data_IF_693860199312
#
_entry.id   IF_693860199312
#
_cell.length_a   1.000
_cell.length_b   1.000
_cell.length_c   1.000
_cell.angle_alpha   90.00
_cell.angle_beta   90.00
_cell.angle_gamma   90.00
#
_symmetry.space_group_name_H-M   'P 1'
#
loop_
_entity.id
_entity.type
_entity.pdbx_description
1 polymer ?
#
# COMPACT_ATOMS: atom_id res chain seq x y z
N UNK A 1 30.48 0.12 5.79
CA UNK A 1 30.32 -0.25 4.50
C UNK A 1 29.81 1.44 4.74
N UNK A 2 29.78 2.79 5.68
CA UNK A 2 29.44 3.75 5.47
C UNK A 2 30.62 4.50 4.38
N UNK A 3 31.83 3.84 3.79
CA UNK A 3 32.83 4.54 2.99
C UNK A 3 32.41 5.10 1.80
N UNK A 4 31.61 3.46 1.21
CA UNK A 4 31.19 3.17 0.41
C UNK A 4 30.02 4.59 -0.28
N UNK A 5 28.86 5.18 0.75
CA UNK A 5 27.90 5.94 0.35
C UNK A 5 28.78 7.06 0.57
N UNK A 6 29.57 7.46 0.87
CA UNK A 6 30.30 8.66 0.49
C UNK A 6 30.79 9.26 -0.60
N UNK A 7 31.55 8.02 -1.33
CA UNK A 7 31.84 8.38 -2.92
C UNK A 7 30.72 8.41 -3.74
N UNK A 8 29.69 7.93 -3.67
CA UNK A 8 28.51 8.09 -4.23
C UNK A 8 27.82 9.77 -4.17
N UNK A 9 27.89 9.72 -2.96
CA UNK A 9 27.52 11.57 -2.63
C UNK A 9 28.39 12.15 -3.17
N UNK A 10 29.86 12.17 -3.44
CA UNK A 10 30.74 13.10 -4.20
C UNK A 10 30.78 13.08 -5.36
N UNK A 11 30.56 11.84 -5.97
CA UNK A 11 30.00 11.90 -7.38
C UNK A 11 28.51 12.55 -7.95
N UNK A 12 27.33 12.96 -7.08
CA UNK A 12 26.86 13.19 -7.32
C UNK A 12 26.55 14.79 -6.86
N UNK A 13 27.10 15.28 -6.27
CA UNK A 13 27.66 16.50 -5.58
C UNK A 13 28.46 17.40 -7.01
N UNK A 14 28.62 16.76 -7.58
CA UNK A 14 29.38 17.44 -9.34
C UNK A 14 28.68 17.42 -10.23
N UNK A 15 27.32 16.73 -10.54
CA UNK A 15 26.45 16.70 -11.33
C UNK A 15 24.92 16.96 -11.63
N UNK A 16 24.87 18.28 -12.21
CA UNK A 16 23.55 18.84 -12.13
C UNK A 16 22.56 17.98 -12.43
N UNK A 17 22.84 16.79 -13.56
CA UNK A 17 21.98 15.98 -14.34
C UNK A 17 22.55 14.56 -14.61
N UNK A 18 21.65 13.78 -15.00
CA UNK A 18 21.93 12.20 -14.82
C UNK A 18 20.94 11.71 -16.07
N UNK A 19 21.47 10.97 -17.01
CA UNK A 19 20.47 10.18 -17.89
C UNK A 19 19.57 8.56 -17.02
N UNK A 20 18.40 8.78 -16.95
CA UNK A 20 17.22 7.54 -16.74
C UNK A 20 18.20 6.25 -16.38
N UNK A 21 18.56 6.47 -18.01
CA UNK A 21 19.13 4.54 -18.03
C UNK A 21 20.98 4.60 -17.27
N UNK A 22 21.69 5.90 -17.20
CA UNK A 22 22.92 5.46 -16.08
C UNK A 22 22.50 5.87 -14.78
N UNK A 23 21.41 6.51 -14.39
CA UNK A 23 20.92 6.23 -13.18
C UNK A 23 20.37 4.38 -12.50
N UNK A 24 19.52 3.78 -13.70
CA UNK A 24 19.24 2.63 -13.03
C UNK A 24 20.31 1.49 -13.16
N UNK A 25 21.22 1.97 -13.90
CA UNK A 25 22.62 1.28 -14.06
C UNK A 25 23.41 1.00 -12.90
N UNK A 26 23.57 2.59 -12.05
CA UNK A 26 24.20 2.42 -10.78
C UNK A 26 23.31 2.34 -9.96
N UNK A 27 22.18 2.85 -9.66
CA UNK A 27 20.79 1.78 -9.06
C UNK A 27 21.49 0.45 -8.67
N UNK A 28 21.54 -0.44 -9.77
CA UNK A 28 21.37 -1.83 -10.31
C UNK A 28 22.87 -2.42 -9.19
N UNK A 29 23.41 -1.88 -9.83
CA UNK A 29 24.72 -2.21 -9.80
C UNK A 29 25.23 -2.09 -7.95
N UNK A 30 24.94 -1.02 -7.35
CA UNK A 30 24.65 -0.59 -6.14
C UNK A 30 23.68 -1.07 -4.96
N UNK A 31 22.68 -1.81 -5.58
CA UNK A 31 21.63 -2.34 -4.67
C UNK A 31 21.32 -3.78 -5.06
N UNK A 32 21.43 -3.57 -6.45
CA UNK A 32 21.14 -5.09 -6.61
C UNK A 32 19.78 -5.34 -7.20
N UNK A 33 19.24 -4.31 -7.34
CA UNK A 33 17.78 -4.31 -7.51
C UNK A 33 17.76 -3.86 -9.14
N UNK A 34 16.74 -4.58 -9.57
CA UNK A 34 16.30 -3.92 -11.30
C UNK A 34 15.08 -3.07 -10.78
N UNK A 35 15.41 -1.25 -11.49
CA UNK A 35 14.15 -0.59 -11.47
C UNK A 35 13.63 -0.32 -13.15
N UNK A 36 12.67 0.37 -13.73
CA UNK A 36 12.28 0.78 -14.63
C UNK A 36 12.49 2.00 -15.08
N UNK A 37 12.30 2.33 -16.34
CA UNK A 37 12.49 4.02 -16.25
C UNK A 37 10.99 4.60 -16.02
N UNK A 38 9.56 3.83 -15.29
CA UNK A 38 8.53 4.41 -15.04
C UNK A 38 8.48 4.10 -13.36
N UNK A 39 8.96 3.46 -12.81
CA UNK A 39 9.50 3.84 -11.51
C UNK A 39 10.43 4.79 -11.10
N UNK A 40 11.46 4.97 -12.32
CA UNK A 40 12.20 6.53 -11.47
C UNK A 40 11.46 7.90 -11.78
N UNK A 41 10.38 7.68 -13.12
CA UNK A 41 9.62 8.76 -13.53
C UNK A 41 8.95 8.72 -12.05
N UNK A 42 7.62 8.21 -11.67
CA UNK A 42 7.20 8.03 -10.65
C UNK A 42 7.99 8.32 -9.31
N UNK A 43 8.94 8.05 -9.12
CA UNK A 43 9.62 8.20 -7.71
C UNK A 43 9.61 9.69 -7.65
N UNK A 44 10.27 10.61 -8.94
CA UNK A 44 10.07 11.67 -9.00
C UNK A 44 8.95 12.61 -9.46
N UNK A 45 7.86 12.27 -8.98
CA UNK A 45 6.46 12.87 -9.11
C UNK A 45 6.26 12.74 -7.22
N UNK A 46 6.33 11.37 -6.73
CA UNK A 46 6.17 11.59 -5.68
C UNK A 46 6.84 12.59 -4.73
N UNK A 47 8.23 12.33 -5.01
CA UNK A 47 9.20 13.79 -4.43
C UNK A 47 8.72 14.82 -4.62
N UNK A 48 8.39 15.37 -5.70
CA UNK A 48 7.74 16.36 -6.00
C UNK A 48 6.05 16.98 -5.67
N UNK A 49 5.49 15.91 -4.90
CA UNK A 49 4.38 15.83 -4.70
C UNK A 49 3.43 15.76 -5.63
N UNK A 50 3.88 15.67 -6.91
CA UNK A 50 2.74 15.27 -8.12
C UNK A 50 1.97 14.10 -8.08
N UNK A 51 1.67 13.37 -6.72
CA UNK A 51 1.51 11.86 -6.38
C UNK A 51 0.06 12.71 -6.10
N UNK A 52 -0.32 13.30 -5.40
CA UNK A 52 -1.59 13.91 -4.28
C UNK A 52 -2.52 15.00 -5.30
N UNK A 53 -3.77 14.35 -5.48
CA UNK A 53 -4.73 14.78 -6.64
C UNK A 53 -5.64 14.91 -5.78
N UNK A 54 -5.42 15.32 -4.19
CA UNK A 54 -6.87 15.90 -3.62
C UNK A 54 -6.58 17.47 -3.20
N UNK A 55 -7.54 18.60 -3.77
CA UNK A 55 -6.94 19.88 -3.65
C UNK A 55 -6.72 20.16 -2.24
N UNK A 56 -7.30 20.03 -1.09
CA UNK A 56 -6.99 20.25 0.22
C UNK A 56 -5.77 19.34 0.78
N UNK A 57 -5.31 18.67 0.60
CA UNK A 57 -3.78 18.05 0.56
C UNK A 57 -2.73 18.36 -0.07
N UNK A 58 -3.11 18.92 -1.53
CA UNK A 58 -2.19 19.55 -2.63
C UNK A 58 -1.90 21.20 -1.68
N UNK A 59 -3.02 21.92 -1.16
CA UNK A 59 -2.53 22.88 -0.56
C UNK A 59 -1.91 23.10 1.00
N UNK A 60 -1.48 21.92 1.15
CA UNK A 60 -1.25 21.28 2.63
C UNK A 60 0.41 21.07 2.34
N UNK A 61 0.45 20.16 0.82
CA UNK A 61 2.27 19.92 0.95
C UNK A 61 2.96 20.71 -0.60
N UNK A 62 2.03 20.99 -1.21
CA UNK A 62 2.37 21.84 -2.24
C UNK A 62 3.24 21.14 -3.04
N UNK A 63 2.74 21.13 -4.38
CA UNK A 63 3.42 20.66 -5.71
C UNK A 63 5.21 22.04 -5.47
N UNK A 64 6.29 21.21 -5.32
CA UNK A 64 7.71 21.73 -5.40
C UNK A 64 8.36 21.23 -6.06
N UNK A 65 8.23 21.53 -7.76
CA UNK A 65 9.50 20.87 -8.73
C UNK A 65 11.17 21.65 -8.49
N UNK A 66 11.24 20.14 -7.91
CA UNK A 66 12.63 20.58 -7.57
C UNK A 66 14.00 19.42 -8.90
N UNK A 67 13.27 18.59 -9.12
CA UNK A 67 13.93 18.06 -10.61
C UNK A 67 13.16 18.29 -11.73
N UNK A 68 14.04 18.38 -13.41
CA UNK A 68 13.48 17.80 -14.47
C UNK A 68 13.33 16.56 -15.22
N UNK A 69 12.71 15.76 -15.83
CA UNK A 69 13.11 15.07 -16.49
C UNK A 69 12.35 15.46 -17.98
N UNK A 70 13.76 15.99 -18.78
CA UNK A 70 13.25 16.05 -20.11
C UNK A 70 12.92 15.11 -21.36
N UNK A 71 12.62 15.51 -22.16
CA UNK A 71 12.10 14.44 -23.65
C UNK A 71 13.49 13.80 -23.76
N UNK A 72 14.47 14.15 -23.60
CA UNK A 72 15.75 13.15 -23.99
C UNK A 72 16.12 12.29 -23.01
N UNK A 73 15.23 11.81 -21.81
CA UNK A 73 15.20 11.14 -20.75
C UNK A 73 16.55 11.19 -19.77
N UNK A 74 16.66 12.74 -19.53
CA UNK A 74 18.10 13.34 -18.72
C UNK A 74 17.07 13.72 -17.51
N UNK A 75 17.61 13.55 -16.23
CA UNK A 75 17.13 14.04 -15.09
C UNK A 75 17.80 15.24 -14.69
N UNK A 76 17.55 16.42 -14.53
CA UNK A 76 18.12 17.32 -14.07
C UNK A 76 17.54 18.16 -13.20
N UNK A 77 18.24 18.82 -11.77
CA UNK A 77 18.34 19.91 -10.72
C UNK A 77 17.79 21.37 -11.10
N UNK A 78 16.57 21.64 -10.77
CA UNK A 78 16.08 22.98 -11.38
C UNK A 78 17.26 23.68 -10.91
N UNK A 79 17.01 24.94 -11.20
CA UNK A 79 18.01 26.45 -11.51
C UNK A 79 17.75 26.78 -9.71
N UNK A 80 16.64 26.57 -9.14
CA UNK A 80 16.33 27.85 -8.13
C UNK A 80 16.37 26.73 -6.71
N UNK A 81 16.49 25.05 -7.52
CA UNK A 81 16.75 24.31 -5.88
C UNK A 81 18.34 23.72 -5.92
N UNK A 82 18.56 24.23 -7.00
CA UNK A 82 20.63 23.82 -7.03
C UNK A 82 20.76 25.13 -6.29
N UNK A 83 20.44 26.89 -6.58
CA UNK A 83 20.75 27.67 -5.79
C UNK A 83 20.65 27.70 -4.15
N UNK A 84 19.62 27.17 -4.23
CA UNK A 84 19.14 26.75 -2.41
C UNK A 84 20.13 25.54 -1.77
N UNK A 85 20.39 24.83 -2.49
CA UNK A 85 21.50 23.41 -1.87
C UNK A 85 22.77 24.16 -1.71
N UNK A 86 23.05 25.27 -2.29
CA UNK A 86 24.70 26.14 -2.21
C UNK A 86 24.92 26.87 -0.55
N UNK A 87 23.68 27.04 -0.25
CA UNK A 87 22.94 27.30 1.08
C UNK A 87 23.55 26.24 2.56
N UNK A 88 24.51 26.06 2.97
CA UNK A 88 25.10 24.53 4.09
C UNK A 88 23.89 24.52 5.05
N UNK A 89 22.75 25.45 5.32
CA UNK A 89 22.02 25.08 6.27
C UNK A 89 21.09 24.11 5.93
N UNK A 90 20.57 24.50 4.88
CA UNK A 90 19.23 23.93 3.79
C UNK A 90 19.71 22.64 3.31
N UNK A 91 21.00 22.83 2.72
CA UNK A 91 22.19 21.51 2.26
C UNK A 91 22.13 20.26 3.30
N UNK A 92 22.31 20.62 4.54
CA UNK A 92 22.76 19.86 5.72
C UNK A 92 21.18 18.97 5.90
N UNK A 93 19.62 20.03 5.86
CA UNK A 93 18.82 19.14 6.60
C UNK A 93 18.40 18.18 5.23
N UNK A 94 18.53 19.01 4.20
CA UNK A 94 17.79 18.28 2.95
C UNK A 94 18.59 16.59 3.21
N UNK A 95 20.13 16.23 3.81
CA UNK A 95 20.96 15.46 3.34
C UNK A 95 20.33 14.59 5.00
N UNK A 96 19.92 15.35 5.91
CA UNK A 96 19.55 14.24 7.30
C UNK A 96 18.16 14.37 6.91
N UNK A 97 17.44 14.76 6.26
CA UNK A 97 15.58 14.05 5.84
C UNK A 97 16.29 12.81 4.84
N UNK A 98 17.22 12.79 3.64
CA UNK A 98 17.31 11.87 3.14
C UNK A 98 18.20 10.36 3.61
N UNK A 99 19.25 10.80 4.75
CA UNK A 99 19.40 9.76 6.22
C UNK A 99 18.48 9.27 6.76
N UNK A 100 17.35 9.48 7.10
CA UNK A 100 16.36 9.23 7.88
C UNK A 100 15.73 8.49 7.06
N UNK A 101 15.03 8.81 5.50
CA UNK A 101 14.28 8.35 4.57
C UNK A 101 14.75 6.96 4.89
N UNK A 102 16.25 6.49 4.57
CA UNK A 102 16.96 5.47 4.23
C UNK A 102 17.06 4.57 5.13
N UNK A 103 17.32 5.50 5.99
CA UNK A 103 16.94 4.31 7.65
C UNK A 103 15.66 3.54 7.71
N UNK A 104 14.65 4.18 7.35
CA UNK A 104 13.48 4.27 7.62
C UNK A 104 12.86 2.98 6.47
N UNK A 105 13.46 3.25 5.41
CA UNK A 105 13.24 2.65 4.34
C UNK A 105 13.82 0.76 4.72
N UNK A 106 15.53 1.21 5.27
CA UNK A 106 15.71 -0.19 5.81
C UNK A 106 15.14 -0.68 7.13
N UNK A 107 14.92 -0.38 7.66
CA UNK A 107 14.19 -0.67 9.01
C UNK A 107 12.98 -1.84 8.38
N UNK A 108 12.21 -1.31 7.86
CA UNK A 108 10.68 -1.85 7.47
C UNK A 108 11.21 -2.89 6.07
N UNK A 109 11.75 -2.52 5.35
CA UNK A 109 11.88 -3.48 3.90
C UNK A 109 12.90 -4.47 4.22
N UNK A 110 13.92 -4.65 4.65
CA UNK A 110 15.19 -5.22 4.84
C UNK A 110 14.86 -6.06 5.67
N UNK A 111 14.16 -6.91 6.73
CA UNK A 111 14.02 -7.77 7.59
C UNK A 111 13.08 -8.84 7.29
N UNK A 112 12.12 -8.23 6.11
CA UNK A 112 11.08 -9.43 5.74
C UNK A 112 10.39 -9.08 4.79
N UNK A 113 10.53 -9.04 3.33
CA UNK A 113 10.58 -8.52 1.86
C UNK A 113 9.95 -10.04 1.77
N UNK A 114 9.02 -10.21 1.58
CA UNK A 114 8.34 -11.42 0.49
C UNK A 114 9.36 -11.18 -0.68
N UNK A 115 9.51 -12.43 -1.38
CA UNK A 115 9.71 -12.42 -2.91
C UNK A 115 9.06 -12.41 -4.19
N UNK A 116 8.86 -11.55 -4.90
CA UNK A 116 7.88 -10.74 -5.59
C UNK A 116 7.06 -10.28 -5.54
N UNK A 117 6.70 -9.54 -4.17
CA UNK A 117 5.77 -8.73 -3.51
C UNK A 117 6.87 -6.75 -2.77
N UNK A 118 6.28 -6.14 -2.82
CA UNK A 118 6.55 -4.92 -2.20
C UNK A 118 6.30 -4.51 -0.99
N UNK A 119 5.62 -5.96 -0.32
CA UNK A 119 4.94 -5.56 0.89
C UNK A 119 5.45 -6.32 2.10
N UNK A 120 5.71 -6.21 3.00
CA UNK A 120 6.36 -7.00 4.45
C UNK A 120 5.14 -7.27 5.25
N UNK A 121 5.32 -8.71 5.35
CA UNK A 121 4.11 -9.36 6.06
C UNK A 121 4.32 -8.92 7.21
N UNK A 122 2.95 -8.76 7.47
CA UNK A 122 2.46 -7.94 8.86
C UNK A 122 2.73 -6.42 9.35
N UNK A 123 3.35 -5.86 8.54
CA UNK A 123 3.50 -4.53 8.87
C UNK A 123 2.59 -3.79 7.89
N UNK A 124 2.43 -2.57 8.21
CA UNK A 124 1.18 -1.55 8.34
C UNK A 124 1.21 -0.92 7.20
N UNK A 125 0.60 -0.62 6.36
CA UNK A 125 -0.05 -0.34 5.68
C UNK A 125 -1.05 0.69 4.91
N UNK A 126 -1.27 2.00 4.50
CA UNK A 126 -2.38 3.05 4.56
C UNK A 126 -2.68 2.56 2.85
N UNK A 127 -3.90 3.02 2.43
CA UNK A 127 -4.19 2.48 1.06
C UNK A 127 -3.49 3.22 -0.33
N UNK A 128 -2.89 4.45 0.53
CA UNK A 128 -2.24 5.70 -0.10
C UNK A 128 -0.77 4.88 -0.56
N UNK A 129 -0.24 4.20 0.71
CA UNK A 129 1.01 3.16 0.56
C UNK A 129 1.12 2.41 -0.66
N UNK A 130 -0.21 1.49 -0.60
CA UNK A 130 -0.39 0.41 -1.78
C UNK A 130 -0.01 1.00 -2.91
N UNK A 131 -1.32 2.47 -3.30
CA UNK A 131 -0.84 3.00 -4.49
C UNK A 131 0.05 3.45 -4.85
N UNK A 132 0.82 4.01 -3.83
CA UNK A 132 2.31 3.96 -4.11
C UNK A 132 3.56 3.06 -4.12
N UNK A 133 3.63 1.76 -3.58
CA UNK A 133 4.39 0.54 -3.84
C UNK A 133 3.91 -0.19 -5.04
N UNK A 134 2.79 -0.27 -5.34
CA UNK A 134 1.82 -0.65 -6.66
C UNK A 134 1.88 0.26 -8.07
N UNK A 135 2.78 1.46 -8.30
CA UNK A 135 3.29 2.48 -9.27
C UNK A 135 1.98 3.22 -9.72
N UNK A 136 1.32 3.34 -9.18
CA UNK A 136 -0.46 3.58 -9.60
C UNK A 136 0.06 5.03 -10.10
N UNK A 137 0.82 5.75 -10.15
CA UNK A 137 1.55 7.25 -10.74
C UNK A 137 0.38 8.54 -10.35
N UNK A 138 -0.40 7.77 -9.31
CA UNK A 138 -1.68 8.60 -8.68
C UNK A 138 -1.63 7.75 -6.91
N UNK A 139 -2.49 9.02 -5.61
CA UNK A 139 -2.95 8.29 -5.16
C UNK A 139 -4.45 7.48 -5.33
N UNK A 140 -4.51 6.49 -5.42
CA UNK A 140 -6.00 5.88 -5.51
C UNK A 140 -6.79 5.24 -4.00
N UNK A 141 -6.37 6.06 -3.00
CA UNK A 141 -7.05 5.90 -1.89
C UNK A 141 -8.31 6.01 -1.41
N UNK A 142 -9.15 6.91 -2.25
CA UNK A 142 -10.39 7.39 -2.09
C UNK A 142 -11.00 6.69 -2.86
N UNK A 143 -10.56 5.40 -3.54
CA UNK A 143 -11.07 4.55 -4.55
C UNK A 143 -11.26 3.20 -3.66
N UNK A 144 -10.37 2.56 -3.18
CA UNK A 144 -10.05 1.15 -2.74
C UNK A 144 -11.17 1.06 -1.42
N UNK A 145 -11.93 1.14 -1.34
CA UNK A 145 -13.08 0.75 -0.65
C UNK A 145 -13.21 -0.67 -0.85
N UNK A 146 -12.67 -1.53 0.51
CA UNK A 146 -13.15 -2.82 0.52
C UNK A 146 -12.16 -3.83 -0.58
N UNK A 147 -12.33 -3.19 -1.38
CA UNK A 147 -11.70 -3.71 -2.79
C UNK A 147 -11.06 -3.14 -3.42
N UNK A 148 -9.76 -3.46 -4.19
CA UNK A 148 -9.58 -3.01 -5.45
C UNK A 148 -8.55 -3.80 -6.32
N UNK A 149 -8.54 -3.68 -7.89
CA UNK A 149 -7.94 -4.44 -8.45
C UNK A 149 -6.87 -3.34 -9.13
N UNK A 150 -5.75 -3.49 -9.44
CA UNK A 150 -4.37 -2.96 -10.00
C UNK A 150 -3.98 -4.42 -10.71
N UNK A 151 -3.72 -3.86 -12.25
CA UNK A 151 -3.53 -4.72 -13.25
C UNK A 151 -3.74 -6.58 -12.31
N UNK A 152 -2.60 -7.11 -12.49
CA UNK A 152 -2.77 -8.61 -12.37
C UNK A 152 -3.01 -9.12 -10.85
N UNK A 153 -2.81 -7.77 -9.66
CA UNK A 153 -3.22 -7.81 -8.51
C UNK A 153 -4.39 -7.24 -7.71
N UNK A 154 -4.92 -8.35 -7.10
CA UNK A 154 -6.39 -7.82 -6.21
C UNK A 154 -6.42 -7.61 -4.77
N UNK A 155 -6.57 -6.23 -4.37
CA UNK A 155 -6.43 -6.25 -2.71
C UNK A 155 -7.48 -6.10 -2.00
N UNK A 156 -7.86 -6.70 -1.32
CA UNK A 156 -8.56 -6.78 -0.34
C UNK A 156 -8.64 -6.06 1.32
N UNK A 157 -9.35 -5.01 1.46
CA UNK A 157 -9.05 -3.90 2.96
C UNK A 157 -10.39 -4.17 3.84
N UNK A 158 -10.05 -5.29 4.66
CA UNK A 158 -11.24 -5.27 5.95
C UNK A 158 -10.63 -4.10 7.44
N UNK A 159 -12.25 -3.74 7.43
CA UNK A 159 -12.09 -3.78 8.90
C UNK A 159 -12.45 -5.07 9.83
N UNK A 160 -11.78 -5.51 10.67
CA UNK A 160 -12.34 -6.25 11.77
C UNK A 160 -13.68 -6.33 12.49
N UNK A 161 -13.41 -5.53 13.09
CA UNK A 161 -14.48 -4.80 14.36
C UNK A 161 -14.63 -3.74 13.80
N UNK A 162 -16.28 -3.53 12.76
CA UNK A 162 -16.89 -2.57 12.24
C UNK A 162 -17.36 -1.78 12.84
N UNK A 163 -17.56 -0.93 13.28
CA UNK A 163 -18.64 -0.06 14.12
C UNK A 163 -19.94 -0.37 13.85
N UNK A 164 -20.84 -0.78 14.37
CA UNK A 164 -22.14 -1.19 14.33
C UNK A 164 -22.67 0.05 14.06
N UNK A 165 -23.65 0.58 13.06
CA UNK A 165 -24.60 1.65 13.05
C UNK A 165 -25.20 0.96 13.98
N UNK A 166 -26.11 1.61 14.98
CA UNK A 166 -26.85 1.00 16.25
C UNK A 166 -28.01 0.13 15.40
N UNK A 167 -28.27 -0.43 14.60
CA UNK A 167 -30.05 -1.31 13.86
C UNK A 167 -28.96 -2.43 13.50
N UNK A 168 -27.66 -2.99 13.41
CA UNK A 168 -27.50 -4.34 12.96
C UNK A 168 -26.68 -4.96 14.13
N UNK A 169 -27.96 -5.72 15.01
CA UNK A 169 -27.60 -6.96 15.93
C UNK A 169 -27.76 -8.44 15.49
N UNK A 170 -27.62 -8.57 14.58
CA UNK A 170 -27.65 -9.86 14.51
C UNK A 170 -26.78 -10.95 14.88
N UNK A 171 -27.18 -11.77 15.93
CA UNK A 171 -26.32 -12.68 16.81
C UNK A 171 -26.89 -14.06 16.39
N UNK A 172 -26.29 -15.16 16.06
CA UNK A 172 -26.03 -16.16 16.09
C UNK A 172 -25.55 -16.97 16.99
N UNK A 173 -25.93 -17.78 17.92
CA UNK A 173 -26.22 -18.05 19.28
C UNK A 173 -24.81 -17.58 20.08
N UNK A 174 -25.25 -16.22 20.41
CA UNK A 174 -24.92 -15.59 21.39
C UNK A 174 -23.64 -14.48 20.31
N UNK A 175 -22.92 -15.62 19.54
CA UNK A 175 -21.44 -14.28 18.73
C UNK A 175 -21.88 -13.53 17.68
N UNK A 176 -21.36 -12.70 17.59
CA UNK A 176 -21.74 -11.96 16.92
C UNK A 176 -21.50 -12.22 15.33
N UNK A 177 -22.22 -12.45 14.27
CA UNK A 177 -22.00 -13.12 13.08
C UNK A 177 -21.41 -12.32 12.23
N UNK A 178 -19.87 -11.81 12.67
CA UNK A 178 -18.62 -11.43 11.89
C UNK A 178 -18.58 -12.29 10.63
N UNK A 179 -19.15 -11.77 9.53
CA UNK A 179 -18.85 -12.72 8.60
C UNK A 179 -17.26 -12.06 7.51
N UNK A 180 -16.43 -11.68 8.58
CA UNK A 180 -15.00 -11.17 8.10
C UNK A 180 -14.43 -11.86 9.41
N UNK A 181 -13.80 -12.79 9.24
CA UNK A 181 -13.22 -13.26 10.53
C UNK A 181 -12.26 -14.65 10.26
N UNK A 182 -11.10 -14.81 10.73
CA UNK A 182 -10.08 -15.85 10.66
C UNK A 182 -10.53 -17.07 11.98
N UNK A 183 -10.83 -17.70 11.00
CA UNK A 183 -11.35 -19.25 11.40
C UNK A 183 -10.44 -20.08 12.45
N UNK A 184 -9.36 -19.91 11.42
CA UNK A 184 -7.94 -20.08 12.19
C UNK A 184 -6.60 -19.29 11.99
N UNK A 185 -5.36 -19.93 11.89
CA UNK A 185 -4.22 -18.76 11.13
C UNK A 185 -4.07 -19.28 9.84
N UNK A 186 -4.72 -19.82 9.39
CA UNK A 186 -4.98 -19.87 7.44
C UNK A 186 -5.81 -19.67 6.57
N UNK A 187 -7.04 -19.82 8.05
CA UNK A 187 -8.62 -19.49 6.94
C UNK A 187 -9.27 -18.22 7.55
N UNK A 188 -9.47 -17.77 6.17
CA UNK A 188 -10.17 -15.99 6.58
C UNK A 188 -11.40 -16.37 5.62
N UNK A 189 -12.56 -16.15 6.58
CA UNK A 189 -13.80 -16.31 5.84
C UNK A 189 -14.23 -14.66 5.67
N UNK A 190 -14.53 -14.32 4.86
CA UNK A 190 -15.12 -12.59 3.76
C UNK A 190 -16.49 -12.86 3.16
N UNK A 191 -17.36 -11.61 3.81
CA UNK A 191 -18.46 -11.50 2.94
C UNK A 191 -18.21 -10.36 1.76
N UNK A 192 -18.76 -11.01 0.47
CA UNK A 192 -18.56 -9.20 -0.67
C UNK A 192 -19.30 -8.39 -0.29
N UNK A 193 -18.82 -7.11 -0.28
CA UNK A 193 -20.10 -6.11 -0.03
C UNK A 193 -21.45 -6.70 -0.60
N UNK A 194 -22.64 -5.77 -0.30
CA UNK A 194 -24.07 -5.91 -0.32
C UNK A 194 -24.10 -5.41 -2.16
N UNK A 195 -24.76 -6.36 -2.98
CA UNK A 195 -25.24 -6.31 -3.87
C UNK A 195 -23.84 -7.06 -4.88
N UNK A 196 -23.17 -7.36 -4.47
CA UNK A 196 -21.99 -7.57 -5.07
C UNK A 196 -22.29 -9.74 -5.09
N UNK A 197 -23.13 -10.01 -5.77
CA UNK A 197 -22.67 -11.46 -5.86
C UNK A 197 -21.68 -11.94 -7.26
N UNK A 198 -21.48 -13.43 -7.12
CA UNK A 198 -20.80 -14.01 -7.42
C UNK A 198 -20.54 -13.76 -9.01
N UNK A 199 -21.44 -13.32 -9.63
CA UNK A 199 -21.68 -13.07 -11.15
C UNK A 199 -21.23 -11.60 -11.54
N UNK A 200 -20.70 -10.92 -10.41
CA UNK A 200 -20.69 -9.36 -10.42
C UNK A 200 -19.37 -9.03 -10.95
N UNK A 201 -19.43 -7.65 -11.52
CA UNK A 201 -17.56 -7.75 -12.03
C UNK A 201 -16.81 -7.32 -10.78
N UNK A 202 -17.60 -7.03 -9.63
CA UNK A 202 -16.68 -6.78 -8.56
C UNK A 202 -15.64 -8.50 -8.16
N UNK A 203 -16.98 -9.46 -7.87
CA UNK A 203 -16.45 -11.00 -7.48
C UNK A 203 -15.33 -11.60 -8.94
N UNK A 204 -16.07 -11.30 -10.06
CA UNK A 204 -15.05 -11.38 -11.49
C UNK A 204 -13.38 -11.14 -10.91
N UNK A 205 -13.05 -9.80 -10.67
CA UNK A 205 -11.85 -8.99 -10.47
C UNK A 205 -11.30 -9.84 -9.46
N UNK A 206 -11.89 -10.13 -8.19
CA UNK A 206 -10.95 -11.20 -7.13
C UNK A 206 -10.96 -12.69 -7.60
N UNK A 207 -11.75 -12.72 -8.29
CA UNK A 207 -11.55 -14.51 -8.79
C UNK A 207 -10.72 -14.41 -9.84
N UNK A 208 -10.55 -13.57 -10.90
CA UNK A 208 -9.71 -13.87 -11.90
C UNK A 208 -8.22 -13.25 -11.95
N UNK A 209 -8.06 -12.45 -10.83
CA UNK A 209 -6.55 -11.92 -10.52
C UNK A 209 -5.64 -12.77 -10.40
N UNK A 210 -4.74 -12.44 -10.96
CA UNK A 210 -3.34 -13.57 -10.88
C UNK A 210 -2.41 -13.61 -9.00
N UNK A 211 -2.64 -12.23 -8.26
CA UNK A 211 -2.47 -12.15 -7.15
C UNK A 211 -3.06 -11.78 -6.27
N UNK A 212 -3.96 -12.07 -5.28
CA UNK A 212 -4.90 -11.84 -4.07
C UNK A 212 -3.99 -11.44 -2.96
N UNK A 213 -4.41 -9.86 -2.32
CA UNK A 213 -3.70 -9.88 -1.31
C UNK A 213 -5.12 -9.19 -0.04
N UNK A 214 -4.49 -9.56 1.00
CA UNK A 214 -5.76 -9.11 2.42
C UNK A 214 -4.82 -8.33 3.14
N UNK A 215 -5.25 -7.52 3.38
CA UNK A 215 -5.36 -6.03 4.46
C UNK A 215 -6.28 -5.90 5.45
N UNK A 216 -6.01 -5.99 6.79
CA UNK A 216 -6.64 -6.13 7.82
C UNK A 216 -6.53 -4.86 8.37
N UNK A 217 -7.07 -4.51 9.24
CA UNK A 217 -6.89 -3.56 10.18
C UNK A 217 -8.50 -3.62 11.39
N UNK A 218 -7.69 -3.34 12.66
CA UNK A 218 -8.52 -4.05 13.99
C UNK A 218 -10.04 -3.37 13.87
N UNK A 219 -10.03 -1.91 14.04
CA UNK A 219 -11.06 -1.28 13.68
C UNK A 219 -11.14 0.23 13.02
N UNK A 220 -12.10 0.95 13.36
CA UNK A 220 -12.53 2.20 12.35
C UNK A 220 -11.15 3.43 12.49
N UNK A 221 -10.57 2.94 14.10
CA UNK A 221 -10.03 4.21 14.50
C UNK A 221 -8.58 3.96 13.81
N UNK A 222 -8.23 3.16 13.19
CA UNK A 222 -6.98 2.80 12.79
C UNK A 222 -7.11 3.27 11.18
N UNK A 223 -6.29 3.88 10.74
CA UNK A 223 -6.31 4.62 9.31
C UNK A 223 -5.18 3.88 8.67
N UNK A 224 -4.08 2.66 8.82
CA UNK A 224 -3.58 1.86 8.39
C UNK A 224 -3.68 0.00 8.62
N UNK A 225 -3.86 -0.81 7.77
CA UNK A 225 -3.69 -1.68 7.96
C UNK A 225 -2.37 -2.64 7.39
N UNK A 226 -2.86 -3.86 8.33
CA UNK A 226 -1.93 -5.31 8.43
C UNK A 226 -1.48 -5.82 7.56
N UNK A 227 -1.02 -5.92 6.90
CA UNK A 227 -0.81 -6.84 5.53
C UNK A 227 -0.30 -8.16 5.54
N UNK A 228 -1.46 -8.84 5.64
CA UNK A 228 -1.77 -10.50 5.82
C UNK A 228 -1.22 -11.52 4.63
N UNK A 229 -0.70 -11.00 3.72
CA UNK A 229 0.29 -11.68 2.66
C UNK A 229 -0.92 -11.94 1.24
N UNK A 230 -0.40 -13.24 0.50
CA UNK A 230 -1.38 -13.39 -0.51
C UNK A 230 -2.23 -13.88 -0.24
N UNK A 231 -3.22 -14.58 -0.79
CA UNK A 231 -4.19 -15.66 -0.31
C UNK A 231 -5.08 -16.55 -1.51
N UNK A 232 -5.41 -17.77 -1.80
CA UNK A 232 -6.06 -18.60 -2.51
C UNK A 232 -7.84 -18.31 -2.00
N UNK A 233 -8.28 -18.35 -3.32
CA UNK A 233 -9.77 -18.55 -3.03
C UNK A 233 -10.25 -20.23 -3.24
N UNK A 234 -10.77 -20.42 -1.49
CA UNK A 234 -10.74 -21.79 -1.58
C UNK A 234 -12.56 -22.78 -1.85
N UNK A 235 -13.35 -21.69 -1.57
CA UNK A 235 -14.51 -22.03 -2.23
C UNK A 235 -15.41 -20.01 -2.32
N UNK A 236 -16.44 -19.63 -3.36
CA UNK A 236 -17.34 -18.92 -3.50
C UNK A 236 -18.74 -19.42 -4.24
N UNK A 237 -19.51 -18.67 -2.69
CA UNK A 237 -21.04 -19.15 -3.12
C UNK A 237 -21.36 -18.17 -3.08
N UNK A 238 -22.83 -18.07 -3.77
CA UNK A 238 -24.00 -16.87 -3.27
C UNK A 238 -24.60 -17.18 -2.13
N UNK A 239 -24.76 -16.16 -1.59
CA UNK A 239 -25.47 -15.70 -0.52
C UNK A 239 -26.53 -14.44 -0.14
N UNK A 240 -27.13 -14.43 0.87
CA UNK A 240 -28.26 -12.93 0.41
C UNK A 240 -28.19 -12.50 1.98
N UNK A 241 -27.88 -11.15 1.86
CA UNK A 241 -28.01 -10.20 3.17
C UNK A 241 -28.60 -9.41 3.00
N UNK A 242 -29.39 -8.61 4.21
CA UNK A 242 -30.58 -7.96 4.01
C UNK A 242 -29.50 -6.09 4.12
N UNK A 243 -30.02 -5.79 3.33
CA UNK A 243 -29.81 -3.92 3.37
C UNK A 243 -30.11 -3.22 4.47
N UNK A 244 -29.79 -2.16 4.47
CA UNK A 244 -30.67 -1.13 5.38
C UNK A 244 -31.75 -0.88 5.65
N UNK A 245 -32.39 -0.95 4.48
CA UNK A 245 -34.21 -0.90 4.08
C UNK A 245 -35.06 -2.36 4.00
N UNK A 246 -34.19 -3.25 4.74
CA UNK A 246 -35.06 -4.53 4.77
C UNK A 246 -34.68 -5.34 3.79
N UNK A 247 -34.31 -5.41 2.75
CA UNK A 247 -34.51 -6.03 1.16
C UNK A 247 -33.44 -7.02 1.10
N UNK A 248 -33.31 -7.91 0.29
CA UNK A 248 -32.36 -9.34 0.72
C UNK A 248 -31.54 -9.04 -0.43
N UNK A 249 -30.37 -8.67 -0.61
CA UNK A 249 -29.17 -8.20 -1.76
C UNK A 249 -28.72 -9.76 -1.63
N UNK A 250 -27.93 -9.85 -2.80
CA UNK A 250 -27.09 -10.57 -3.40
C UNK A 250 -25.71 -10.70 -2.59
N UNK A 251 -25.00 -11.41 -1.71
CA UNK A 251 -23.25 -11.12 -0.87
C UNK A 251 -22.49 -12.36 -2.20
N UNK A 252 -21.50 -12.39 -2.18
CA UNK A 252 -21.04 -13.85 -1.98
C UNK A 252 -20.18 -13.26 -0.88
N UNK A 253 -20.38 -14.93 -0.36
CA UNK A 253 -19.22 -15.38 0.63
C UNK A 253 -18.40 -16.42 0.22
N UNK A 254 -16.72 -16.26 0.51
CA UNK A 254 -15.88 -16.37 0.15
C UNK A 254 -14.92 -17.17 1.45
N UNK A 255 -14.40 -18.54 0.66
CA UNK A 255 -13.24 -18.45 2.27
C UNK A 255 -11.89 -18.80 1.55
N UNK A 256 -11.05 -18.09 2.11
CA UNK A 256 -9.77 -17.59 1.65
C UNK A 256 -8.77 -18.40 2.55
N UNK A 257 -7.79 -19.48 1.76
CA UNK A 257 -6.30 -19.93 2.27
C UNK A 257 -4.99 -19.26 2.37
N UNK A 258 -4.57 -18.26 2.87
CA UNK A 258 -3.73 -17.78 3.47
C UNK A 258 -2.46 -18.25 2.82
N UNK A 259 -1.49 -17.61 2.25
CA UNK A 259 0.01 -18.39 1.45
C UNK A 259 0.87 -18.81 3.07
N UNK A 260 1.02 -18.17 4.22
CA UNK A 260 1.23 -17.67 5.23
C UNK A 260 0.84 -17.80 6.67
N UNK A 261 0.92 -18.98 7.39
CA UNK A 261 -0.19 -18.97 8.90
C UNK A 261 0.22 -17.57 9.12
N UNK A 262 -0.72 -16.58 9.83
CA UNK A 262 -0.66 -15.36 10.79
C UNK A 262 -0.70 -15.80 12.41
N UNK A 263 0.45 -14.20 12.35
CA UNK A 263 1.26 -14.77 13.62
C UNK A 263 0.43 -14.82 14.41
N UNK A 264 0.28 -15.31 16.00
CA UNK A 264 -0.28 -15.68 16.75
C UNK A 264 -0.75 -14.46 17.76
N UNK A 265 0.46 -13.47 17.72
CA UNK A 265 -0.08 -12.15 18.40
C UNK A 265 -0.78 -11.34 17.67
N UNK A 266 -0.62 -10.91 16.25
CA UNK A 266 -1.77 -10.26 15.54
C UNK A 266 -2.59 -10.71 15.58
N UNK A 267 -3.13 -12.19 15.51
CA UNK A 267 -4.14 -12.94 15.39
C UNK A 267 -5.54 -12.84 16.81
N UNK A 268 -4.56 -12.78 18.07
CA UNK A 268 -4.97 -12.47 19.73
C UNK A 268 -5.13 -10.91 19.09
N UNK A 269 -4.68 -10.14 18.48
CA UNK A 269 -4.88 -8.58 18.82
C UNK A 269 -6.33 -8.10 18.02
N UNK A 270 -6.15 -8.95 16.93
CA UNK A 270 -7.31 -8.69 16.01
C UNK A 270 -9.13 -9.28 16.35
N UNK A 271 -8.18 -10.25 17.28
CA UNK A 271 -9.43 -10.80 17.59
C UNK A 271 -10.15 -10.64 19.00
N UNK A 272 -9.72 -9.83 19.78
CA UNK A 272 -9.37 -9.02 21.16
C UNK A 272 -10.78 -8.26 21.33
N UNK A 273 -11.84 -8.01 21.98
CA UNK A 273 -12.83 -7.17 21.56
C UNK A 273 -11.93 -5.66 22.11
N UNK A 274 -12.70 -4.75 21.11
CA UNK A 274 -12.09 -3.17 21.63
C UNK A 274 -12.75 -3.26 23.02
N UNK A 275 -11.66 -2.74 24.02
CA UNK A 275 -12.31 -2.13 25.25
C UNK A 275 -12.15 -0.51 24.90
N UNK A 276 -13.13 0.09 25.07
CA UNK A 276 -13.70 1.50 25.16
C UNK A 276 -12.82 2.27 25.98
#
# INVERSE_FOLDING_TARGET
>A
DLVRSRGLGDVYKRQDHIGVADFIKEYQKTYGIKISASQVNEAIQVLQGHFVSKEAEYQKFRQIDILENDQSGMIRRLKSYTERLAHIQFYTQVEDIIKVGIARYKDKYFPGRIVDSPFVLYEKYSRRDVSLLMNCGKDLSSIMYGMKRIEDDVFIFITYHKEESQDEKNYVDGKPDYADTFEDDLIFKWDSQIGKGLDSSYMKDVLEAERKHLLVKKSDAETSFYYMGQFTVVEARNARKEDNRGRMQPITKVTMKMQHPVREDLLRYLQSNITV
#
